data_IF_930125212862
#
_entry.id   IF_930125212862
#
_cell.length_a   1.000
_cell.length_b   1.000
_cell.length_c   1.000
_cell.angle_alpha   90.00
_cell.angle_beta   90.00
_cell.angle_gamma   90.00
#
_symmetry.space_group_name_H-M   'P 1'
#
loop_
_entity.id
_entity.type
_entity.pdbx_description
1 polymer ?
#
# COMPACT_ATOMS: atom_id res chain seq x y z
N UNK A 1 10.17 -14.58 -0.51
CA UNK A 1 8.84 -13.75 -0.19
C UNK A 1 8.21 -13.37 -1.60
N UNK A 2 6.84 -12.73 -1.76
CA UNK A 2 5.37 -12.16 -2.65
C UNK A 2 5.26 -11.13 -2.58
N UNK A 3 4.59 -10.44 -3.05
CA UNK A 3 4.14 -8.60 -3.09
C UNK A 3 2.98 -9.02 -4.36
N UNK A 4 2.17 -8.55 -4.18
CA UNK A 4 0.84 -8.45 -5.07
C UNK A 4 0.52 -7.29 -5.37
N UNK A 5 0.30 -6.14 -6.23
CA UNK A 5 -0.31 -5.02 -6.37
C UNK A 5 -1.70 -5.30 -6.18
N UNK A 6 -2.38 -5.13 -5.53
CA UNK A 6 -3.73 -5.12 -5.44
C UNK A 6 -4.86 -3.82 -6.28
N UNK A 7 -3.97 -2.35 -5.95
CA UNK A 7 -4.10 -1.92 -6.82
C UNK A 7 -3.60 -0.76 -6.75
N UNK A 8 -3.48 0.24 -7.48
CA UNK A 8 -1.87 1.56 -8.07
C UNK A 8 -2.46 2.35 -8.37
N UNK A 9 -4.05 2.90 -8.48
CA UNK A 9 -4.49 4.03 -8.74
C UNK A 9 -4.22 4.70 -7.50
N UNK A 10 -4.56 6.34 -7.65
CA UNK A 10 -5.28 7.26 -6.75
C UNK A 10 -6.76 7.36 -6.36
N UNK A 11 -6.78 8.33 -5.32
CA UNK A 11 -8.29 8.35 -4.78
C UNK A 11 -9.40 8.04 -5.59
N UNK A 12 -9.41 8.41 -7.06
CA UNK A 12 -10.60 8.37 -7.77
C UNK A 12 -11.24 6.63 -8.59
N UNK A 13 -9.68 5.65 -8.32
CA UNK A 13 -9.09 5.39 -9.34
C UNK A 13 -9.36 4.97 -10.68
N UNK A 14 -8.93 3.88 -11.35
CA UNK A 14 -8.91 3.68 -13.06
C UNK A 14 -9.88 3.55 -13.82
N UNK A 15 -11.10 3.37 -14.45
CA UNK A 15 -11.31 4.65 -14.75
C UNK A 15 -12.50 5.59 -13.55
N UNK A 16 -12.00 6.63 -13.88
CA UNK A 16 -12.30 7.81 -13.05
C UNK A 16 -14.22 7.99 -13.29
N UNK A 17 -15.02 8.00 -12.62
CA UNK A 17 -16.70 8.09 -12.44
C UNK A 17 -16.51 9.42 -13.75
N UNK A 18 -17.83 8.97 -14.67
CA UNK A 18 -17.65 10.14 -15.50
C UNK A 18 -16.85 10.78 -16.54
N UNK A 19 -15.56 10.30 -16.19
CA UNK A 19 -14.26 10.32 -17.12
C UNK A 19 -14.72 10.13 -18.51
N UNK A 20 -14.19 10.66 -19.39
CA UNK A 20 -14.39 10.21 -20.91
C UNK A 20 -13.06 10.31 -21.31
N UNK A 21 -11.86 10.58 -21.08
CA UNK A 21 -10.78 10.84 -21.56
C UNK A 21 -9.94 9.20 -22.20
N UNK A 22 -8.83 9.42 -22.98
CA UNK A 22 -8.06 7.96 -23.60
C UNK A 22 -8.16 7.48 -22.51
N UNK A 23 -7.03 7.31 -21.40
CA UNK A 23 -6.98 6.57 -20.14
C UNK A 23 -8.38 5.70 -19.76
N UNK A 24 -8.88 6.32 -19.26
CA UNK A 24 -10.48 6.03 -18.70
C UNK A 24 -11.37 4.63 -19.72
N UNK A 25 -11.21 5.32 -21.17
CA UNK A 25 -11.82 4.42 -22.30
C UNK A 25 -10.85 3.19 -22.86
N UNK A 26 -9.53 3.23 -22.52
CA UNK A 26 -8.88 2.34 -22.97
C UNK A 26 -9.45 0.98 -22.41
N UNK A 27 -8.66 -0.14 -22.82
CA UNK A 27 -8.98 -1.60 -23.22
C UNK A 27 -7.92 -2.21 -22.60
N UNK A 28 -6.62 -1.33 -22.20
CA UNK A 28 -5.57 -2.09 -21.64
C UNK A 28 -5.91 -1.78 -20.26
N UNK A 29 -5.61 -3.52 -19.73
CA UNK A 29 -5.69 -3.60 -18.46
C UNK A 29 -4.89 -3.21 -17.75
N UNK A 30 -3.62 -2.65 -18.07
CA UNK A 30 -2.72 -1.73 -17.05
C UNK A 30 -3.33 -0.14 -16.69
N UNK A 31 -3.89 0.04 -17.71
CA UNK A 31 -5.10 1.61 -17.37
C UNK A 31 -5.69 1.24 -16.19
N UNK A 32 -6.49 0.16 -15.93
CA UNK A 32 -7.45 0.02 -14.95
C UNK A 32 -6.73 0.23 -13.61
N UNK A 33 -6.95 0.52 -12.70
CA UNK A 33 -6.77 1.07 -11.36
C UNK A 33 -7.69 0.86 -10.33
N UNK A 34 -7.68 -0.17 -9.26
CA UNK A 34 -8.00 0.36 -8.14
C UNK A 34 -7.16 1.08 -7.24
N UNK A 35 -7.75 1.43 -6.16
CA UNK A 35 -7.09 2.52 -5.10
C UNK A 35 -5.69 1.37 -4.53
N UNK A 36 -5.16 2.45 -4.24
CA UNK A 36 -4.11 1.70 -3.84
C UNK A 36 -3.46 0.77 -2.37
N UNK A 37 -3.44 -0.19 -3.21
CA UNK A 37 -3.07 -1.73 -1.74
C UNK A 37 -2.37 -2.41 -2.18
N UNK A 38 -1.44 -2.97 -1.67
CA UNK A 38 -0.50 -4.32 -1.68
C UNK A 38 -0.96 -5.35 -0.74
N UNK A 39 -0.39 -6.71 -1.29
CA UNK A 39 -0.88 -7.87 -0.45
C UNK A 39 0.98 -8.29 -0.12
N UNK A 40 1.22 -8.47 1.19
CA UNK A 40 2.89 -9.29 1.18
C UNK A 40 2.84 -10.65 1.75
N UNK A 41 3.34 -11.45 1.11
CA UNK A 41 3.75 -12.75 1.98
C UNK A 41 4.92 -13.08 1.65
N UNK A 42 5.29 -13.45 3.44
CA UNK A 42 6.45 -13.75 3.77
C UNK A 42 6.61 -15.20 3.52
N UNK A 43 8.14 -15.84 3.73
CA UNK A 43 8.64 -17.07 3.80
C UNK A 43 7.88 -18.14 4.54
N UNK A 44 7.49 -17.48 5.70
CA UNK A 44 6.77 -18.28 6.29
C UNK A 44 5.39 -18.67 6.19
N UNK A 45 5.02 -17.76 5.35
CA UNK A 45 3.18 -17.89 5.14
C UNK A 45 2.86 -16.44 5.84
N UNK A 46 3.61 -15.54 6.77
CA UNK A 46 2.81 -14.12 7.02
C UNK A 46 2.16 -13.60 6.02
N UNK A 47 0.61 -13.13 5.91
CA UNK A 47 0.48 -12.46 5.25
C UNK A 47 -0.03 -11.06 5.61
N UNK A 48 0.78 -9.82 5.03
CA UNK A 48 0.25 -8.39 5.37
C UNK A 48 -0.60 -7.57 4.45
N UNK A 49 -1.42 -6.76 4.97
CA UNK A 49 -2.38 -6.26 4.38
C UNK A 49 -1.50 -4.71 4.14
N UNK A 50 -1.25 -4.26 3.19
CA UNK A 50 -0.77 -2.47 3.51
C UNK A 50 -2.27 -1.66 2.74
N UNK A 51 -2.96 -1.04 3.83
CA UNK A 51 -4.10 -0.27 2.97
C UNK A 51 -5.10 -0.94 2.78
N UNK A 52 -6.37 -0.55 2.86
CA UNK A 52 -7.44 -1.24 2.27
C UNK A 52 -8.58 0.07 2.13
N UNK A 53 -8.63 0.86 1.04
CA UNK A 53 -9.74 1.22 0.46
C UNK A 53 -10.84 0.73 -0.06
N UNK A 54 -11.69 1.80 -0.27
CA UNK A 54 -13.28 0.91 -0.67
C UNK A 54 -13.35 -0.26 -1.71
N UNK A 55 -12.21 0.06 -2.58
CA UNK A 55 -12.25 -1.45 -3.61
C UNK A 55 -11.55 -2.87 -2.88
N UNK A 56 -11.23 -2.72 -1.84
CA UNK A 56 -10.34 -4.20 -0.86
C UNK A 56 -11.42 -5.24 -1.19
N UNK A 57 -12.42 -5.44 -1.05
CA UNK A 57 -13.39 -6.47 -1.08
C UNK A 57 -13.50 -6.82 -2.55
N UNK A 58 -13.56 -6.18 -3.50
CA UNK A 58 -13.28 -6.51 -4.89
C UNK A 58 -11.77 -7.24 -4.89
N UNK A 59 -10.73 -6.22 -4.80
CA UNK A 59 -9.27 -6.51 -4.85
C UNK A 59 -9.25 -8.28 -3.88
N UNK A 60 -9.57 -8.27 -2.42
CA UNK A 60 -9.78 -9.76 -2.07
C UNK A 60 -10.10 -10.67 -2.81
N UNK A 61 -11.45 -10.47 -3.22
CA UNK A 61 -12.20 -11.71 -4.60
C UNK A 61 -11.23 -12.26 -5.39
N UNK A 62 -10.99 -10.86 -6.13
CA UNK A 62 -9.94 -11.01 -7.62
C UNK A 62 -8.59 -12.19 -7.16
N UNK A 63 -7.96 -11.87 -6.19
CA UNK A 63 -6.75 -12.10 -5.78
C UNK A 63 -6.50 -13.50 -4.61
N UNK A 64 -7.96 -13.87 -4.55
CA UNK A 64 -8.34 -15.10 -3.97
C UNK A 64 -7.48 -15.31 -2.33
N UNK A 65 -7.76 -13.43 -1.34
CA UNK A 65 -7.15 -13.26 0.16
C UNK A 65 -8.22 -14.41 0.98
N UNK A 66 -7.07 -15.14 1.37
CA UNK A 66 -7.94 -15.86 2.41
C UNK A 66 -7.76 -16.13 3.75
N UNK A 67 -6.26 -14.83 4.18
CA UNK A 67 -5.91 -14.53 5.14
C UNK A 67 -4.99 -13.63 5.70
N UNK A 68 -5.40 -12.81 6.48
CA UNK A 68 -4.61 -11.18 6.96
C UNK A 68 -4.07 -11.44 8.65
N UNK A 69 -2.91 -11.50 8.54
CA UNK A 69 -2.16 -11.84 9.97
C UNK A 69 -1.82 -10.02 9.95
N UNK A 70 -2.02 -9.60 9.75
CA UNK A 70 -1.68 -7.81 9.88
C UNK A 70 -2.05 -7.02 8.68
N UNK A 71 -2.47 -5.95 9.08
CA UNK A 71 -2.72 -4.51 8.83
C UNK A 71 -1.47 -3.21 8.80
N UNK A 72 -1.08 -2.84 7.74
CA UNK A 72 0.08 -1.59 7.93
C UNK A 72 -1.21 -0.68 6.84
N UNK A 73 -1.29 0.95 7.80
CA UNK A 73 -2.63 1.58 7.44
C UNK A 73 -0.98 2.80 7.43
N UNK A 74 -1.10 3.33 6.11
CA UNK A 74 0.14 4.47 5.66
C UNK A 74 -0.89 5.87 6.33
N UNK A 75 -2.21 5.90 6.19
CA UNK A 75 -2.66 7.13 6.98
C UNK A 75 -4.09 7.08 6.92
N UNK A 76 -4.66 7.91 6.85
CA UNK A 76 -6.44 7.71 7.35
C UNK A 76 -7.46 8.09 6.05
N UNK A 77 -6.66 8.27 5.29
CA UNK A 77 -7.96 8.67 3.90
C UNK A 77 -8.51 7.33 3.46
N UNK A 78 -9.75 8.08 2.66
CA UNK A 78 -10.70 7.11 2.90
C UNK A 78 -10.51 6.02 1.45
N UNK A 79 -9.56 6.14 0.23
CA UNK A 79 -8.75 5.10 -0.42
C UNK A 79 -8.16 4.08 -0.02
N UNK A 80 -7.52 4.75 1.37
CA UNK A 80 -6.48 3.80 2.23
C UNK A 80 -6.95 3.09 3.21
N UNK A 81 -8.46 3.81 3.64
CA UNK A 81 -8.78 2.79 4.79
C UNK A 81 -10.49 2.22 4.74
N UNK A 82 -11.35 3.07 3.70
CA UNK A 82 -12.25 2.56 4.38
C UNK A 82 -13.02 0.94 3.61
N UNK A 83 -12.40 0.16 3.56
CA UNK A 83 -12.77 -1.29 3.35
C UNK A 83 -12.20 -2.10 4.69
N UNK A 84 -12.31 -1.28 6.10
CA UNK A 84 -11.87 -1.61 7.22
C UNK A 84 -13.06 -2.46 7.52
N UNK A 85 -14.25 -2.32 7.52
CA UNK A 85 -15.01 -3.12 7.87
C UNK A 85 -15.06 -4.94 7.03
N UNK A 86 -14.65 -4.91 5.65
CA UNK A 86 -14.59 -6.32 5.01
C UNK A 86 -13.42 -6.86 5.81
N UNK A 87 -12.62 -6.60 6.56
CA UNK A 87 -11.46 -7.10 8.02
C UNK A 87 -12.84 -7.95 8.68
N UNK A 88 -14.01 -7.98 8.18
CA UNK A 88 -14.39 -8.93 9.31
C UNK A 88 -14.70 -10.47 8.98
N UNK A 89 -14.99 -10.28 7.88
CA UNK A 89 -14.53 -12.01 6.95
C UNK A 89 -13.22 -12.54 7.20
N UNK A 90 -11.97 -12.26 7.78
CA UNK A 90 -11.21 -12.69 8.21
C UNK A 90 -10.89 -12.66 10.17
N UNK A 91 -11.68 -11.76 10.43
CA UNK A 91 -11.69 -12.08 11.99
C UNK A 91 -12.67 -12.59 12.81
N UNK A 92 -13.67 -12.88 11.79
CA UNK A 92 -15.25 -13.44 12.80
C UNK A 92 -14.79 -14.83 11.71
N UNK A 93 -15.24 -15.94 12.82
CA UNK A 93 -15.59 -17.89 12.22
C UNK A 93 -16.49 -17.15 11.21
N UNK A 94 -16.68 -17.43 10.17
CA UNK A 94 -17.30 -16.84 8.81
C UNK A 94 -18.59 -17.25 9.03
N UNK A 95 -19.61 -17.32 7.99
CA UNK A 95 -20.69 -17.76 7.78
C UNK A 95 -20.56 -19.92 7.25
N UNK A 96 -19.62 -19.67 6.58
CA UNK A 96 -19.47 -20.82 5.88
C UNK A 96 -19.01 -22.48 6.74
N UNK A 97 -19.44 -22.70 8.08
CA UNK A 97 -18.85 -23.56 8.32
C UNK A 97 -20.24 -24.62 8.68
N UNK A 98 -21.05 -25.12 8.04
CA UNK A 98 -22.75 -25.61 7.72
C UNK A 98 -22.64 -26.53 9.02
N UNK A 99 -21.22 -27.11 9.20
CA UNK A 99 -21.98 -27.92 10.83
C UNK A 99 -22.00 -27.26 12.23
N UNK A 100 -23.09 -27.27 12.39
CA UNK A 100 -23.66 -26.62 13.52
C UNK A 100 -23.25 -27.43 15.10
N UNK A 101 -21.54 -27.73 14.57
CA UNK A 101 -21.33 -28.15 16.16
C UNK A 101 -19.69 -27.57 16.75
N UNK A 102 -19.78 -27.08 16.46
CA UNK A 102 -17.78 -26.13 16.84
C UNK A 102 -18.61 -25.23 17.56
N UNK A 103 -17.79 -24.95 18.81
CA UNK A 103 -17.49 -23.91 19.77
C UNK A 103 -17.11 -23.05 19.10
N UNK A 104 -17.67 -21.50 19.46
CA UNK A 104 -17.64 -20.47 18.80
C UNK A 104 -15.85 -20.24 19.02
N UNK A 105 -15.36 -20.26 17.73
CA UNK A 105 -13.95 -19.94 17.08
C UNK A 105 -14.09 -18.66 17.15
N UNK A 106 -13.30 -18.46 18.50
CA UNK A 106 -13.17 -16.71 18.81
C UNK A 106 -11.71 -16.30 18.24
N UNK A 107 -12.21 -16.54 16.86
CA UNK A 107 -11.14 -15.67 16.04
C UNK A 107 -9.92 -14.53 16.93
N UNK A 108 -8.81 -14.00 16.74
CA UNK A 108 -8.24 -13.47 17.25
C UNK A 108 -7.96 -12.13 16.29
N UNK A 109 -8.20 -10.92 16.86
CA UNK A 109 -7.95 -9.63 16.49
C UNK A 109 -6.79 -9.28 15.47
N UNK A 110 -7.31 -8.67 14.48
CA UNK A 110 -6.59 -8.59 13.53
C UNK A 110 -5.83 -7.03 13.95
N UNK A 111 -4.42 -7.07 13.88
CA UNK A 111 -3.75 -6.10 14.44
C UNK A 111 -3.60 -4.71 13.50
N UNK A 112 -3.81 -3.81 13.45
CA UNK A 112 -3.38 -2.81 12.53
C UNK A 112 -2.48 -1.64 13.22
N UNK A 113 -1.47 -1.80 12.40
CA UNK A 113 -0.36 -0.56 12.26
C UNK A 113 -0.37 0.62 12.18
N UNK A 114 -0.48 1.86 12.60
CA UNK A 114 -0.72 3.15 12.15
C UNK A 114 0.29 4.02 12.83
N UNK A 115 0.21 5.24 12.39
CA UNK A 115 0.40 6.31 13.47
C UNK A 115 -0.58 6.87 14.05
N UNK A 116 -0.60 7.73 15.23
CA UNK A 116 -1.33 7.84 15.99
C UNK A 116 -2.35 8.84 15.94
N UNK A 117 -2.00 10.26 14.08
CA UNK A 117 -3.18 10.46 14.15
C UNK A 117 -4.12 9.52 13.14
N UNK A 118 -4.17 8.73 12.48
CA UNK A 118 -5.31 7.58 12.07
C UNK A 118 -5.36 6.92 13.15
N UNK A 119 -4.75 6.20 14.08
CA UNK A 119 -5.00 5.58 15.14
C UNK A 119 -6.89 6.38 15.86
N UNK A 120 -6.21 7.34 15.93
CA UNK A 120 -7.40 8.56 16.48
C UNK A 120 -8.50 8.56 15.88
N UNK A 121 -8.53 8.58 14.71
CA UNK A 121 -9.59 9.19 13.46
C UNK A 121 -10.15 7.46 13.40
N UNK A 122 -9.53 6.23 13.53
CA UNK A 122 -10.22 5.11 13.45
C UNK A 122 -11.18 4.91 14.81
N UNK A 123 -10.95 5.19 15.52
CA UNK A 123 -11.70 5.02 17.58
C UNK A 123 -12.89 6.25 17.00
N UNK A 124 -12.65 7.24 16.65
CA UNK A 124 -14.03 8.24 16.27
C UNK A 124 -14.92 7.71 14.78
N UNK A 125 -14.37 7.44 13.80
CA UNK A 125 -15.36 7.33 13.17
C UNK A 125 -15.42 6.11 12.69
N UNK A 126 -15.07 5.07 13.58
CA UNK A 126 -15.67 3.69 13.39
C UNK A 126 -15.85 3.03 15.16
N UNK A 127 -16.25 3.89 15.84
CA UNK A 127 -16.71 3.96 16.97
C UNK A 127 -17.10 2.65 17.72
N UNK A 128 -18.42 2.03 16.39
CA UNK A 128 -19.35 1.09 16.98
C UNK A 128 -17.98 -0.67 16.37
N UNK A 129 -16.29 -0.48 16.26
CA UNK A 129 -16.18 -1.87 16.31
C UNK A 129 -15.44 -2.00 17.50
N UNK A 130 -15.95 -0.95 18.55
CA UNK A 130 -15.23 -0.38 19.89
C UNK A 130 -16.00 -0.72 20.82
N UNK A 131 -17.58 -0.91 20.52
CA UNK A 131 -18.39 -0.84 21.65
C UNK A 131 -18.20 -2.00 22.30
N UNK A 132 -19.03 -2.27 23.54
CA UNK A 132 -19.00 -3.84 24.57
C UNK A 132 -20.41 -4.36 23.91
N UNK A 133 -21.31 -3.72 23.54
CA UNK A 133 -22.61 -4.54 23.03
C UNK A 133 -23.14 -3.99 21.84
N UNK A 134 -23.00 -5.49 21.27
CA UNK A 134 -23.15 -6.31 19.94
C UNK A 134 -24.65 -6.38 19.57
N UNK A 135 -25.04 -5.14 19.30
CA UNK A 135 -26.58 -5.65 19.39
C UNK A 135 -26.27 -6.06 17.21
N UNK A 136 -27.13 -7.60 17.18
CA UNK A 136 -27.08 -8.06 15.65
C UNK A 136 -25.42 -8.78 14.93
N UNK A 137 -25.41 -8.45 13.80
CA UNK A 137 -24.07 -8.90 13.29
C UNK A 137 -22.68 -8.50 14.16
N UNK A 138 -22.14 -9.34 13.33
CA UNK A 138 -20.28 -8.99 14.10
C UNK A 138 -19.77 -7.98 13.12
N UNK A 139 -18.98 -7.42 14.17
CA UNK A 139 -18.21 -6.26 13.62
C UNK A 139 -17.02 -6.82 13.39
N UNK A 140 -15.80 -6.31 12.07
CA UNK A 140 -14.33 -6.54 12.49
C UNK A 140 -13.76 -6.63 13.87
N UNK A 141 -12.89 -7.37 14.17
CA UNK A 141 -12.07 -7.50 14.95
C UNK A 141 -11.08 -7.15 14.50
N UNK A 142 -10.72 -5.90 15.44
CA UNK A 142 -9.31 -5.35 15.33
C UNK A 142 -8.70 -4.99 16.34
N UNK A 143 -7.54 -4.96 16.39
CA UNK A 143 -6.44 -4.31 17.16
C UNK A 143 -5.69 -2.83 17.10
N UNK A 144 -5.30 -2.04 17.41
CA UNK A 144 -4.69 -0.73 17.16
C UNK A 144 -3.47 -0.92 17.70
N UNK A 145 -2.58 -0.41 16.99
CA UNK A 145 -0.94 -0.35 17.29
C UNK A 145 -0.45 0.63 16.49
N UNK A 146 0.36 1.20 17.18
CA UNK A 146 0.76 2.48 17.44
C UNK A 146 2.68 2.58 17.06
N UNK A 147 3.01 2.02 16.24
CA UNK A 147 4.73 1.94 16.63
C UNK A 147 5.60 3.16 16.39
N UNK A 148 6.61 3.27 17.11
CA UNK A 148 7.22 4.84 16.59
C UNK A 148 8.48 4.01 16.38
N UNK A 149 8.79 2.90 16.90
CA UNK A 149 10.33 1.92 16.15
C UNK A 149 10.05 0.82 15.52
N UNK A 150 11.16 0.10 15.13
CA UNK A 150 10.97 -1.34 14.50
C UNK A 150 10.34 -2.34 14.75
N UNK A 151 9.51 -3.27 14.43
CA UNK A 151 9.08 -4.44 15.23
C UNK A 151 8.99 -5.74 14.62
N UNK A 152 8.98 -6.85 15.11
CA UNK A 152 8.43 -7.71 14.18
C UNK A 152 7.09 -8.47 14.12
N UNK A 153 6.69 -8.93 12.90
CA UNK A 153 5.51 -9.83 12.85
C UNK A 153 6.22 -10.89 12.15
N UNK A 154 6.00 -12.59 13.21
CA UNK A 154 6.60 -13.65 12.72
C UNK A 154 8.04 -13.22 12.19
N UNK A 155 8.32 -13.61 10.93
CA UNK A 155 9.54 -13.59 10.18
C UNK A 155 9.76 -11.99 9.70
N UNK A 156 8.55 -11.28 9.55
CA UNK A 156 8.63 -10.30 9.32
C UNK A 156 9.19 -8.99 9.75
N UNK A 157 10.44 -8.37 9.99
CA UNK A 157 11.12 -7.42 10.25
C UNK A 157 10.44 -5.43 9.62
N UNK A 158 9.37 -5.19 10.38
CA UNK A 158 8.92 -3.71 9.61
C UNK A 158 9.45 -2.49 10.82
N UNK A 159 9.70 -1.46 9.68
CA UNK A 159 10.10 0.03 10.00
C UNK A 159 9.26 0.44 9.65
N UNK A 160 8.41 1.49 10.85
CA UNK A 160 7.47 2.81 10.28
C UNK A 160 8.49 3.96 9.51
N UNK A 161 8.54 4.49 8.64
CA UNK A 161 9.08 5.50 8.30
C UNK A 161 7.97 7.15 8.00
N UNK A 162 8.48 7.64 8.95
CA UNK A 162 7.59 9.46 8.71
C UNK A 162 7.85 10.08 7.41
N UNK A 163 6.32 10.02 6.92
CA UNK A 163 6.89 11.17 5.80
C UNK A 163 5.42 12.21 5.75
N UNK A 164 5.75 12.81 5.02
CA UNK A 164 4.54 14.02 5.03
C UNK A 164 3.68 13.98 3.67
N UNK A 165 2.57 13.75 3.65
CA UNK A 165 1.60 13.94 2.64
C UNK A 165 0.62 15.78 2.78
N UNK A 166 1.28 16.64 1.94
CA UNK A 166 1.05 18.20 2.52
C UNK A 166 0.92 18.17 3.82
N UNK A 167 -0.02 19.03 4.59
CA UNK A 167 0.62 18.84 5.93
C UNK A 167 -0.02 17.60 7.17
N UNK A 168 -0.53 16.54 6.29
CA UNK A 168 -0.40 15.52 7.19
C UNK A 168 0.59 14.49 7.15
N UNK A 169 0.93 13.98 8.67
CA UNK A 169 1.99 13.19 8.67
C UNK A 169 1.64 11.52 8.71
N UNK A 170 2.11 10.99 7.26
CA UNK A 170 2.19 9.71 7.20
C UNK A 170 2.89 8.48 6.99
N UNK A 171 2.69 7.44 7.02
CA UNK A 171 3.90 6.37 7.28
C UNK A 171 3.82 5.85 6.10
N UNK A 172 5.04 5.71 5.80
CA UNK A 172 5.46 4.64 4.36
C UNK A 172 6.18 3.69 5.64
N UNK A 173 6.38 2.42 4.72
CA UNK A 173 6.51 1.06 5.67
C UNK A 173 7.62 0.03 5.16
N UNK A 174 8.76 -0.13 5.71
CA UNK A 174 9.94 -0.93 5.22
C UNK A 174 9.27 -2.56 5.77
N UNK A 175 9.63 -3.57 5.26
CA UNK A 175 9.04 -4.94 5.40
C UNK A 175 10.56 -5.80 4.80
N UNK A 176 11.52 -6.23 5.90
CA UNK A 176 12.86 -6.73 5.52
C UNK A 176 13.10 -5.97 4.44
N UNK A 177 13.25 -6.77 3.12
CA UNK A 177 14.02 -5.97 2.05
C UNK A 177 13.14 -4.89 1.11
N UNK A 178 11.69 -4.84 1.12
CA UNK A 178 10.91 -4.26 0.48
C UNK A 178 10.37 -2.83 1.33
N UNK A 179 10.45 -1.54 0.37
CA UNK A 179 10.19 -0.48 0.70
C UNK A 179 8.39 -0.08 -0.06
N UNK A 180 7.58 0.58 1.09
CA UNK A 180 6.87 1.13 0.49
C UNK A 180 5.86 2.26 1.11
N UNK A 181 6.27 3.24 -0.45
CA UNK A 181 6.29 4.70 0.51
C UNK A 181 5.28 5.45 -0.47
N UNK A 182 3.80 5.53 -0.41
CA UNK A 182 2.86 6.07 -0.91
C UNK A 182 2.34 7.07 -0.06
N UNK A 183 1.62 7.91 -0.66
CA UNK A 183 0.90 8.94 -0.36
C UNK A 183 2.19 10.14 0.40
N UNK A 184 2.75 10.37 -0.67
CA UNK A 184 3.69 11.36 0.09
C UNK A 184 4.31 12.66 -1.08
N UNK A 185 4.70 13.93 -0.64
CA UNK A 185 5.36 14.51 -1.28
C UNK A 185 6.87 15.35 -0.27
N UNK A 186 7.12 14.55 0.55
CA UNK A 186 8.15 14.91 1.47
C UNK A 186 8.46 13.76 2.20
N UNK A 187 9.94 13.72 1.93
CA UNK A 187 10.71 12.52 3.21
C UNK A 187 12.09 12.81 3.39
N UNK A 188 12.32 13.19 4.95
CA UNK A 188 12.46 14.14 5.60
C UNK A 188 14.39 13.32 5.32
N UNK A 189 15.36 13.85 5.53
CA UNK A 189 16.72 13.42 5.53
C UNK A 189 16.96 12.20 6.31
N UNK A 190 16.21 12.36 7.79
CA UNK A 190 16.23 11.48 8.70
C UNK A 190 15.78 10.23 8.36
N UNK A 191 14.17 10.29 7.65
CA UNK A 191 13.78 9.35 7.09
C UNK A 191 14.18 8.44 5.77
N UNK A 192 15.05 9.03 4.90
CA UNK A 192 15.98 8.47 4.08
C UNK A 192 17.36 7.54 4.92
N UNK A 193 17.99 8.66 5.65
CA UNK A 193 18.73 7.60 6.59
C UNK A 193 18.26 6.50 7.52
N UNK A 194 16.96 6.32 8.29
CA UNK A 194 16.22 5.03 8.41
C UNK A 194 16.00 4.07 7.95
N UNK A 195 15.50 4.63 6.04
CA UNK A 195 15.68 3.61 5.50
C UNK A 195 16.92 3.16 5.00
N UNK A 196 17.88 3.91 4.74
CA UNK A 196 19.52 2.99 4.57
C UNK A 196 19.85 2.06 5.54
N UNK A 197 19.66 2.66 7.12
CA UNK A 197 19.98 1.66 8.18
C UNK A 197 18.97 0.95 8.42
N UNK A 198 17.93 0.43 7.93
CA UNK A 198 16.95 -0.51 8.31
C UNK A 198 17.38 -1.65 7.08
N UNK A 199 18.12 -1.47 5.85
CA UNK A 199 18.24 -2.14 4.84
C UNK A 199 19.42 -1.66 4.25
N UNK A 200 20.03 -2.21 4.20
CA UNK A 200 21.49 -1.66 3.36
C UNK A 200 21.75 -1.44 1.54
N UNK A 201 20.68 -2.13 1.20
CA UNK A 201 20.26 -2.31 -0.43
C UNK A 201 18.74 -3.30 -0.29
N UNK A 202 17.56 -2.38 -0.34
CA UNK A 202 16.52 -2.69 -0.79
C UNK A 202 16.14 -3.52 -2.31
N UNK A 203 15.37 -4.85 -2.28
CA UNK A 203 15.82 -5.50 -3.33
C UNK A 203 14.08 -4.64 -4.27
N UNK A 204 13.17 -4.15 -3.27
CA UNK A 204 12.19 -3.33 -4.13
C UNK A 204 12.03 -2.36 -3.16
N UNK A 205 11.84 -1.34 -4.17
CA UNK A 205 11.11 0.31 -3.67
C UNK A 205 9.76 0.35 -4.42
N UNK A 206 8.87 0.67 -3.42
CA UNK A 206 7.36 0.92 -4.06
C UNK A 206 7.47 2.86 -3.69
N UNK A 207 7.05 3.35 -4.99
CA UNK A 207 6.88 5.11 -4.46
C UNK A 207 5.66 5.47 -5.11
N UNK A 208 5.31 6.40 -4.19
CA UNK A 208 4.42 7.71 -4.76
C UNK A 208 4.56 8.71 -5.94
N UNK A 209 4.20 8.43 -7.27
CA UNK A 209 4.39 8.65 -8.57
C UNK A 209 3.35 9.48 -9.20
N UNK A 210 2.71 10.10 -8.59
CA UNK A 210 0.67 10.54 -8.83
C UNK A 210 0.73 10.70 -10.54
N UNK A 211 1.78 12.06 -11.15
CA UNK A 211 1.25 12.17 -12.41
C UNK A 211 2.69 13.05 -12.72
N UNK A 212 2.52 13.23 -14.37
CA UNK A 212 3.59 14.25 -14.80
C UNK A 212 3.73 15.78 -14.27
N UNK A 213 2.70 16.12 -13.98
CA UNK A 213 2.27 17.83 -13.60
C UNK A 213 2.77 17.95 -12.36
N UNK A 214 3.17 18.73 -11.57
CA UNK A 214 2.90 18.75 -9.96
C UNK A 214 2.10 19.15 -9.34
N UNK A 215 1.75 18.09 -8.03
CA UNK A 215 0.85 18.16 -7.38
C UNK A 215 0.96 18.62 -5.59
N UNK A 216 0.38 19.29 -4.76
CA UNK A 216 0.63 20.11 -3.56
C UNK A 216 1.20 18.82 -2.03
N UNK A 217 0.36 17.45 -2.81
CA UNK A 217 0.57 16.48 -1.37
C UNK A 217 1.42 15.38 -2.05
N UNK A 218 1.49 15.03 -3.46
CA UNK A 218 2.12 13.71 -3.48
C UNK A 218 3.10 14.25 -4.83
N UNK A 219 4.43 13.28 -4.45
CA UNK A 219 5.11 13.31 -5.66
C UNK A 219 4.38 13.59 -7.00
N UNK A 220 5.26 14.36 -7.85
CA UNK A 220 5.15 14.02 -9.18
C UNK A 220 6.37 13.19 -9.77
N UNK A 221 5.92 12.74 -10.72
CA UNK A 221 7.22 11.53 -11.63
C UNK A 221 8.84 11.93 -11.08
N UNK A 222 9.05 13.34 -11.84
CA UNK A 222 10.14 13.82 -11.53
C UNK A 222 10.49 13.73 -9.89
N UNK A 223 9.95 14.26 -9.04
CA UNK A 223 10.25 14.08 -7.84
C UNK A 223 10.24 13.00 -7.23
N UNK A 224 9.47 11.75 -7.80
CA UNK A 224 9.20 10.62 -7.30
C UNK A 224 10.65 9.97 -7.84
N UNK A 225 11.12 10.26 -9.13
CA UNK A 225 12.56 9.87 -9.36
C UNK A 225 13.52 10.26 -8.64
N UNK A 226 13.46 11.54 -8.24
CA UNK A 226 14.67 11.86 -7.44
C UNK A 226 14.52 11.57 -6.18
N UNK A 227 13.66 11.12 -5.34
CA UNK A 227 12.66 10.66 -4.12
C UNK A 227 14.20 9.13 -4.06
N UNK A 228 13.46 8.58 -5.17
CA UNK A 228 14.11 7.38 -5.87
C UNK A 228 15.90 6.76 -5.98
N UNK A 229 15.99 8.12 -6.32
CA UNK A 229 17.73 8.20 -6.68
C UNK A 229 18.34 8.42 -5.30
N UNK A 230 18.52 8.58 -4.59
CA UNK A 230 18.50 8.84 -2.86
C UNK A 230 18.28 7.51 -1.88
N UNK A 231 17.47 6.29 -2.72
CA UNK A 231 17.57 5.38 -1.58
C UNK A 231 18.35 3.99 -2.65
N UNK A 232 18.97 3.50 -2.18
CA UNK A 232 19.68 2.13 -2.76
C UNK A 232 19.05 1.18 -2.40
N UNK A 233 18.25 0.73 -3.56
CA UNK A 233 17.83 -0.38 -3.98
C UNK A 233 17.48 -0.93 -5.40
N UNK A 234 17.87 -2.45 -5.57
CA UNK A 234 17.54 -2.61 -7.21
C UNK A 234 16.47 -2.84 -7.97
N UNK A 235 15.14 -2.62 -7.62
CA UNK A 235 14.06 -2.34 -8.29
C UNK A 235 13.11 -1.40 -7.38
N UNK A 236 12.67 -0.06 -9.11
CA UNK A 236 11.91 0.91 -8.60
C UNK A 236 10.68 0.51 -8.93
N UNK A 237 9.10 0.67 -8.43
CA UNK A 237 7.74 0.86 -9.03
C UNK A 237 7.40 2.19 -8.46
N UNK A 238 6.70 2.64 -9.56
CA UNK A 238 5.91 3.87 -9.09
C UNK A 238 4.46 3.80 -9.34
N UNK A 239 3.90 4.06 -8.28
CA UNK A 239 2.67 3.62 -7.95
C UNK A 239 1.42 5.03 -7.85
N UNK A 240 0.01 4.58 -7.06
CA UNK A 240 -0.43 6.28 -6.89
C UNK A 240 -1.02 7.19 -7.88
N UNK A 241 -1.14 5.65 -9.28
CA UNK A 241 -0.96 6.99 -10.30
C UNK A 241 -2.58 7.53 -10.78
N UNK A 242 -2.38 8.59 -11.78
CA UNK A 242 -3.80 8.99 -11.78
C UNK A 242 -3.71 8.55 -13.51
N UNK A 243 -5.24 8.99 -13.92
CA UNK A 243 -5.82 9.10 -15.62
C UNK A 243 -5.33 9.71 -16.27
N UNK A 244 -4.40 10.44 -15.98
CA UNK A 244 -3.74 11.39 -16.70
C UNK A 244 -2.69 11.34 -17.61
N UNK A 245 -1.83 10.00 -17.99
CA UNK A 245 -1.37 9.40 -18.73
C UNK A 245 -2.02 7.71 -18.80
N UNK A 246 -1.69 6.85 -20.08
CA UNK A 246 -1.80 5.64 -19.84
C UNK A 246 -0.12 5.26 -19.03
N UNK A 247 -0.58 4.11 -18.89
CA UNK A 247 0.15 2.89 -18.34
C UNK A 247 1.75 3.08 -19.14
N UNK A 248 1.46 2.50 -20.87
CA UNK A 248 2.61 3.08 -21.75
C UNK A 248 3.39 4.65 -21.35
N UNK A 249 2.46 5.58 -21.44
CA UNK A 249 3.10 7.10 -21.79
C UNK A 249 3.95 7.42 -20.38
N UNK A 250 3.31 6.69 -18.58
CA UNK A 250 3.93 6.63 -17.74
C UNK A 250 5.30 6.44 -18.06
N UNK A 251 5.53 5.20 -18.37
CA UNK A 251 7.05 4.03 -18.73
C UNK A 251 7.76 5.23 -19.63
N UNK A 252 7.28 5.70 -20.79
CA UNK A 252 7.75 6.93 -21.62
C UNK A 252 8.57 7.56 -21.09
N UNK A 253 7.50 8.19 -20.23
CA UNK A 253 7.78 9.36 -19.71
C UNK A 253 9.57 8.88 -18.69
N UNK A 254 9.19 8.25 -17.86
CA UNK A 254 10.53 7.74 -16.76
C UNK A 254 12.04 7.19 -17.62
N UNK A 255 11.39 6.86 -18.55
CA UNK A 255 12.67 6.21 -19.49
C UNK A 255 13.41 7.16 -20.07
N UNK A 256 12.57 8.14 -20.59
CA UNK A 256 13.04 9.38 -21.35
C UNK A 256 13.82 10.64 -20.32
N UNK A 257 13.62 10.33 -19.14
CA UNK A 257 14.55 11.35 -18.11
C UNK A 257 14.65 10.40 -16.89
N UNK A 258 15.15 9.32 -17.35
CA UNK A 258 16.36 8.54 -16.93
C UNK A 258 17.92 9.05 -16.38
N UNK A 259 17.81 9.43 -17.79
CA UNK A 259 19.35 9.93 -17.84
C UNK A 259 20.16 10.91 -16.56
N UNK A 260 18.92 11.98 -15.99
CA UNK A 260 18.77 12.72 -15.04
C UNK A 260 19.25 12.39 -13.27
N UNK A 261 19.48 10.95 -13.33
CA UNK A 261 19.15 9.93 -12.45
C UNK A 261 20.06 8.21 -12.42
N UNK A 262 21.32 8.81 -11.80
CA UNK A 262 22.44 8.18 -12.04
C UNK A 262 22.22 6.66 -11.22
N UNK A 263 21.63 6.72 -10.02
CA UNK A 263 20.99 5.36 -9.50
C UNK A 263 20.35 4.24 -10.11
N UNK A 264 19.21 5.33 -10.42
CA UNK A 264 18.21 4.98 -11.49
C UNK A 264 18.53 4.53 -12.73
N UNK A 265 19.60 5.09 -13.56
CA UNK A 265 20.09 4.32 -14.75
C UNK A 265 20.85 3.49 -14.09
N UNK A 266 21.45 3.08 -12.91
CA UNK A 266 22.64 2.12 -12.76
C UNK A 266 21.66 0.66 -12.56
N UNK A 267 20.46 0.65 -11.68
CA UNK A 267 19.40 0.20 -11.24
C UNK A 267 19.24 -1.05 -12.94
N UNK A 268 18.40 -0.26 -13.49
CA UNK A 268 18.18 -0.45 -15.26
C UNK A 268 19.60 -1.17 -15.37
N UNK A 269 20.70 -0.93 -15.73
CA UNK A 269 22.24 -1.32 -16.48
C UNK A 269 22.35 -2.64 -15.79
N UNK A 270 22.05 -2.50 -14.50
CA UNK A 270 22.05 -3.89 -13.89
C UNK A 270 20.72 -4.95 -13.88
N UNK A 271 20.26 -4.67 -15.06
CA UNK A 271 19.12 -5.87 -14.69
C UNK A 271 17.70 -5.35 -14.05
N UNK A 272 18.19 -4.19 -13.42
CA UNK A 272 16.91 -3.92 -12.18
C UNK A 272 15.66 -3.27 -13.14
N UNK A 273 14.41 -3.05 -12.31
CA UNK A 273 13.38 -2.76 -12.97
C UNK A 273 13.38 -0.94 -12.83
N UNK A 274 12.87 -0.33 -13.88
CA UNK A 274 12.09 1.06 -12.94
C UNK A 274 11.33 1.65 -14.06
N UNK A 275 9.96 1.02 -13.24
CA UNK A 275 8.67 1.43 -14.65
C UNK A 275 7.56 1.31 -13.13
N UNK A 276 6.41 1.93 -13.93
CA UNK A 276 5.28 2.23 -13.37
C UNK A 276 4.94 0.75 -12.77
N UNK A 277 3.68 0.59 -11.87
CA UNK A 277 3.16 -0.63 -11.10
C UNK A 277 1.61 -0.88 -11.76
N UNK A 278 1.23 -1.70 -11.88
CA UNK A 278 0.14 -2.03 -12.54
C UNK A 278 -0.29 -2.92 -11.29
N UNK A 279 -2.17 -3.23 -11.59
CA UNK A 279 -2.65 -3.92 -11.05
C UNK A 279 -2.88 -5.59 -11.46
N UNK A 280 -2.55 -6.15 -10.58
CA UNK A 280 -2.02 -7.93 -10.10
C UNK A 280 -0.91 -8.05 -10.63
N UNK A 281 0.23 -7.03 -10.33
CA UNK A 281 1.63 -7.31 -10.50
C UNK A 281 1.84 -8.14 -9.47
N UNK A 282 2.56 -9.20 -9.56
CA UNK A 282 3.23 -9.91 -8.85
C UNK A 282 5.00 -10.01 -9.01
N UNK A 283 5.83 -9.63 -7.88
CA UNK A 283 7.02 -9.74 -7.75
C UNK A 283 7.23 -10.68 -6.60
N UNK A 284 8.26 -11.58 -6.62
CA UNK A 284 8.95 -12.51 -5.71
C UNK A 284 10.51 -12.03 -5.76
N UNK A 285 10.97 -12.08 -4.39
CA UNK A 285 12.26 -12.00 -3.83
C UNK A 285 12.65 -12.60 -2.65
#
# INVERSE_FOLDING_TARGET
MELTFLGTGTSHGVPVIKCKCSVCKSTDQKDKRFRSSVYFTSNNGTNILIDMGQDFRQQAIIHDIEKIDAVLLTHHHADHLFGIDDLRVFSCSGPHKENANSEKYDAPAIPIYMNQIAANYIQDAFSYMFMNKKEGGGTAKISINVPTQSFVIDDVNITPIPMMHGSLATYGWVLNNLAYLTDCNFISQQSFELINKTCSCLEYLIIDGLRVKEHSTHFNLIQAMEAANKINCKNVYFTHLTHNHSHKEVNDFINENLSKFENLQKIKADGGVVEAAYDGLKITF
#
